data_IF_665874416013
#
_entry.id   IF_665874416013
#
_cell.length_a   1.000
_cell.length_b   1.000
_cell.length_c   1.000
_cell.angle_alpha   90.00
_cell.angle_beta   90.00
_cell.angle_gamma   90.00
#
_symmetry.space_group_name_H-M   'P 1'
#
loop_
_entity.id
_entity.type
_entity.pdbx_description
1 polymer ?
#
# COMPACT_ATOMS: atom_id res chain seq x y z
N UNK A 1 0.39 4.51 10.15
CA UNK A 1 -1.12 4.70 9.47
C UNK A 1 -1.39 6.03 8.67
N UNK A 2 -2.05 6.51 9.82
CA UNK A 2 -2.29 7.85 9.84
C UNK A 2 -1.49 8.62 9.61
N UNK A 3 -0.55 8.67 9.84
CA UNK A 3 0.19 10.00 9.37
C UNK A 3 0.70 9.80 7.80
N UNK A 4 0.87 8.84 6.85
CA UNK A 4 0.80 8.28 5.82
C UNK A 4 -0.28 8.85 5.28
N UNK A 5 -1.36 8.12 5.68
CA UNK A 5 -2.78 9.09 5.15
C UNK A 5 -3.32 10.35 5.36
N UNK A 6 -2.90 10.75 6.19
CA UNK A 6 -2.98 11.82 6.92
C UNK A 6 -2.63 13.02 5.59
N UNK A 7 -1.06 12.27 5.22
CA UNK A 7 -0.11 13.46 4.31
C UNK A 7 -0.72 13.02 2.47
N UNK A 8 -0.75 12.13 2.69
CA UNK A 8 -1.11 11.70 1.30
C UNK A 8 -3.12 12.27 0.97
N UNK A 9 -3.37 13.01 1.56
CA UNK A 9 -5.15 13.27 1.79
C UNK A 9 -4.67 14.41 1.38
N UNK A 10 -3.98 15.43 1.60
CA UNK A 10 -3.59 16.64 1.43
C UNK A 10 -3.44 17.46 0.16
N UNK A 11 -2.59 15.77 -0.91
CA UNK A 11 -2.74 15.82 -2.22
C UNK A 11 -3.88 15.59 -2.87
N UNK A 12 -4.92 16.02 -3.00
CA UNK A 12 -5.82 15.12 -3.30
C UNK A 12 -5.94 14.16 -4.03
N UNK A 13 -5.19 13.10 -3.20
CA UNK A 13 -5.19 11.70 -4.24
C UNK A 13 -5.87 10.72 -3.60
N UNK A 14 -6.83 9.90 -4.62
CA UNK A 14 -7.49 8.79 -3.97
C UNK A 14 -6.78 7.23 -3.53
N UNK A 15 -7.25 7.37 -2.35
CA UNK A 15 -6.36 7.10 -1.59
C UNK A 15 -7.22 5.37 -0.82
N UNK A 16 -6.85 3.90 -0.79
CA UNK A 16 -7.01 2.86 -0.51
C UNK A 16 -6.54 2.38 0.20
N UNK A 17 -6.45 2.21 1.32
CA UNK A 17 -5.73 1.20 3.03
C UNK A 17 -6.71 -0.05 2.58
N UNK A 18 -5.88 -1.32 2.33
CA UNK A 18 -6.10 -2.49 2.75
C UNK A 18 -5.47 -2.68 4.29
N UNK A 19 -6.34 -3.55 4.41
CA UNK A 19 -5.87 -4.22 6.07
C UNK A 19 -6.33 -5.41 6.44
N UNK A 20 -6.50 -5.92 7.85
CA UNK A 20 -6.86 -6.91 8.27
C UNK A 20 -7.53 -6.52 9.79
N UNK A 21 -9.00 -7.28 9.60
CA UNK A 21 -9.96 -7.38 10.85
C UNK A 21 -9.15 -6.79 12.00
N UNK A 22 -7.96 -7.59 12.76
CA UNK A 22 -7.43 -7.25 13.75
C UNK A 22 -7.02 -5.86 13.99
N UNK A 23 -6.99 -5.13 13.05
CA UNK A 23 -6.72 -3.59 12.90
C UNK A 23 -7.48 -2.73 13.45
N UNK A 24 -8.83 -3.08 12.98
CA UNK A 24 -9.85 -2.41 13.36
C UNK A 24 -9.94 -2.46 14.84
N UNK A 25 -9.06 -3.50 16.32
CA UNK A 25 -8.79 -3.30 17.45
C UNK A 25 -8.01 -2.73 17.88
N UNK A 26 -7.23 -1.83 17.04
CA UNK A 26 -5.96 -0.57 17.24
C UNK A 26 -6.28 0.80 17.69
N UNK A 27 -6.11 1.93 18.15
CA UNK A 27 -6.42 2.70 18.65
C UNK A 27 -8.03 3.24 17.53
N UNK A 28 -8.81 3.41 17.88
CA UNK A 28 -10.35 3.61 17.65
C UNK A 28 -10.32 4.83 16.87
N UNK A 29 -10.18 6.07 17.44
CA UNK A 29 -9.82 7.33 17.28
C UNK A 29 -8.43 7.62 15.90
N UNK A 30 -7.60 6.81 15.90
CA UNK A 30 -7.08 6.81 14.38
C UNK A 30 -7.54 6.12 13.40
N UNK A 31 -8.06 4.72 13.68
CA UNK A 31 -8.68 3.97 12.72
C UNK A 31 -10.12 4.84 11.85
N UNK A 32 -10.69 5.32 13.00
CA UNK A 32 -12.05 6.52 12.50
C UNK A 32 -11.36 7.51 11.45
N UNK A 33 -10.12 7.95 12.32
CA UNK A 33 -9.79 9.47 11.05
C UNK A 33 -9.22 8.84 9.53
N UNK A 34 -8.54 7.25 9.67
CA UNK A 34 -8.44 7.05 8.09
C UNK A 34 -9.04 6.55 7.48
N UNK A 35 -10.61 5.75 8.23
CA UNK A 35 -11.37 5.94 7.57
C UNK A 35 -11.97 7.07 6.98
N UNK A 36 -12.27 8.33 7.45
CA UNK A 36 -13.03 9.31 6.75
C UNK A 36 -11.50 9.90 5.69
N UNK A 37 -10.77 9.85 5.75
CA UNK A 37 -9.36 10.11 4.46
C UNK A 37 -9.57 9.11 3.63
N UNK A 38 -9.59 7.50 3.72
CA UNK A 38 -9.57 7.03 2.59
C UNK A 38 -10.84 6.11 2.77
N UNK A 39 -10.86 5.25 1.68
CA UNK A 39 -11.75 3.99 1.37
C UNK A 39 -10.82 2.79 2.23
N UNK A 40 -11.50 2.26 2.98
CA UNK A 40 -10.63 1.12 3.78
C UNK A 40 -11.41 -0.50 3.72
N UNK A 41 -10.61 -1.38 3.08
CA UNK A 41 -10.93 -3.19 2.64
C UNK A 41 -10.19 -3.24 3.68
N UNK A 42 -10.94 -4.57 4.89
CA UNK A 42 -10.41 -4.95 6.09
C UNK A 42 -10.29 -6.58 5.33
N UNK A 43 -9.77 -7.33 5.16
CA UNK A 43 -9.28 -8.92 5.20
C UNK A 43 -9.88 -9.35 6.35
N UNK A 44 -9.76 -10.78 6.08
CA UNK A 44 -10.20 -11.28 7.53
C UNK A 44 -8.43 -11.72 7.93
N UNK A 45 -8.34 -12.33 8.82
CA UNK A 45 -6.95 -12.50 9.51
C UNK A 45 -5.56 -13.32 9.40
N UNK A 46 -6.14 -13.48 7.79
CA UNK A 46 -5.41 -14.27 6.78
C UNK A 46 -3.79 -13.67 6.53
N UNK A 47 -3.08 -15.01 6.28
CA UNK A 47 -1.49 -14.57 6.09
C UNK A 47 -1.18 -13.57 5.03
N UNK A 48 -1.64 -14.07 4.00
CA UNK A 48 -1.45 -12.89 2.57
C UNK A 48 -2.23 -12.12 2.64
N UNK A 49 -2.06 -10.45 2.61
CA UNK A 49 -3.10 -9.69 2.18
C UNK A 49 -2.48 -8.93 0.13
N UNK A 50 -1.35 -9.59 0.40
CA UNK A 50 -0.27 -9.15 -0.98
C UNK A 50 -1.07 -9.07 -1.90
N UNK A 51 -2.13 -10.74 -2.29
CA UNK A 51 -2.67 -10.74 -3.69
C UNK A 51 -3.83 -9.31 -3.92
N UNK A 52 -4.35 -9.02 -2.61
CA UNK A 52 -5.22 -7.65 -3.08
C UNK A 52 -4.41 -6.79 -3.60
N UNK A 53 -3.81 -6.06 -2.70
CA UNK A 53 -2.21 -4.77 -2.95
C UNK A 53 -2.22 -4.57 -4.32
N UNK A 54 -1.68 -6.14 -5.15
CA UNK A 54 -1.34 -6.52 -6.35
C UNK A 54 -2.68 -5.79 -7.41
N UNK A 55 -3.74 -6.84 -7.02
CA UNK A 55 -4.79 -6.92 -7.72
C UNK A 55 -5.35 -5.44 -8.14
N UNK A 56 -5.09 -4.37 -6.79
CA UNK A 56 -6.11 -3.12 -6.50
C UNK A 56 -5.14 -2.13 -7.46
N UNK A 57 -3.70 -2.23 -7.61
CA UNK A 57 -2.71 -1.21 -7.77
C UNK A 57 -2.64 -1.60 -9.52
N UNK A 58 -2.64 -2.93 -9.82
CA UNK A 58 -3.10 -3.29 -11.26
C UNK A 58 -4.16 -3.16 -12.51
N UNK A 59 -5.79 -3.26 -11.42
CA UNK A 59 -6.43 -3.04 -11.99
C UNK A 59 -6.71 -1.38 -11.71
N UNK A 60 -6.15 -0.49 -11.08
CA UNK A 60 -6.34 0.75 -10.92
C UNK A 60 -6.13 1.97 -12.28
N UNK A 61 -5.10 0.71 -12.35
CA UNK A 61 -4.19 1.34 -14.03
C UNK A 61 -3.13 2.12 -13.58
N UNK A 62 -1.79 2.08 -14.45
CA UNK A 62 -0.70 2.76 -14.91
C UNK A 62 -0.55 3.91 -14.01
N UNK A 63 -1.13 4.54 -13.88
CA UNK A 63 -1.05 5.95 -12.56
C UNK A 63 -1.07 5.65 -11.37
N UNK A 64 -1.46 4.20 -10.72
CA UNK A 64 -1.60 3.46 -9.32
C UNK A 64 -0.14 3.89 -8.87
N UNK A 65 0.03 3.78 -7.41
CA UNK A 65 1.31 3.88 -6.68
C UNK A 65 0.67 2.91 -5.57
N UNK A 66 1.19 1.94 -4.92
CA UNK A 66 1.19 1.58 -4.08
C UNK A 66 2.75 1.88 -2.56
N UNK A 67 1.87 1.73 -1.65
CA UNK A 67 3.23 1.52 -0.65
C UNK A 67 2.66 0.16 0.33
N UNK A 68 4.04 0.06 0.37
CA UNK A 68 4.34 -1.79 1.51
C UNK A 68 5.94 -1.75 1.87
N UNK A 69 6.08 -2.09 3.08
CA UNK A 69 7.34 -2.74 3.21
C UNK A 69 7.94 -3.95 2.66
N UNK A 70 6.90 -5.08 2.03
CA UNK A 70 7.43 -6.06 1.46
C UNK A 70 8.18 -5.69 -0.32
N UNK A 71 8.99 -6.78 -0.59
CA UNK A 71 9.74 -6.54 -1.49
C UNK A 71 8.74 -7.57 -2.43
N UNK A 72 7.89 -7.86 -1.79
CA UNK A 72 7.20 -8.92 -2.99
C UNK A 72 8.00 -10.47 -3.93
N UNK A 73 9.01 -10.67 -3.38
CA UNK A 73 10.08 -11.54 -3.75
C UNK A 73 9.59 -12.77 -4.24
N UNK A 74 8.37 -13.48 -3.60
CA UNK A 74 8.12 -15.09 -3.51
C UNK A 74 6.78 -14.43 -4.89
N UNK A 75 6.19 -13.46 -4.80
CA UNK A 75 4.78 -13.27 -5.98
C UNK A 75 5.75 -13.19 -7.16
N UNK A 76 6.68 -12.38 -7.55
CA UNK A 76 7.58 -12.53 -8.36
C UNK A 76 8.28 -14.14 -8.70
N UNK A 77 8.70 -14.55 -7.80
CA UNK A 77 9.19 -16.14 -8.17
C UNK A 77 8.03 -16.89 -8.95
N UNK A 78 6.95 -16.95 -7.99
CA UNK A 78 5.99 -17.41 -8.51
C UNK A 78 5.17 -16.88 -10.12
N UNK A 79 6.03 -16.42 -10.44
CA UNK A 79 5.59 -15.42 -12.39
C UNK A 79 6.53 -16.48 -13.35
N UNK A 80 5.34 -17.02 -14.28
CA UNK A 80 6.18 -18.54 -14.99
C UNK A 80 7.07 -18.23 -15.94
N UNK A 81 7.23 -17.64 -16.33
CA UNK A 81 8.46 -16.86 -16.77
C UNK A 81 9.46 -15.75 -17.08
N UNK A 82 10.93 -15.40 -17.47
CA UNK A 82 11.62 -14.88 -17.05
C UNK A 82 11.44 -13.28 -17.67
N UNK A 83 10.74 -13.35 -18.79
CA UNK A 83 9.86 -11.92 -19.02
C UNK A 83 9.12 -11.17 -18.34
N UNK A 84 8.11 -12.17 -18.25
CA UNK A 84 7.01 -11.90 -16.68
C UNK A 84 7.93 -11.17 -15.05
N UNK A 85 8.50 -11.70 -14.93
CA UNK A 85 9.77 -11.75 -14.06
C UNK A 85 10.27 -10.22 -13.97
N UNK A 86 10.32 -9.64 -15.52
CA UNK A 86 11.38 -9.10 -15.54
C UNK A 86 10.23 -7.52 -16.06
N UNK A 87 9.40 -7.79 -16.58
CA UNK A 87 8.18 -7.13 -16.11
C UNK A 87 7.57 -6.74 -15.21
N UNK A 88 7.38 -7.28 -13.97
CA UNK A 88 6.78 -7.49 -12.52
C UNK A 88 7.98 -6.44 -12.00
N UNK A 89 9.10 -6.89 -12.10
CA UNK A 89 10.51 -6.20 -11.49
C UNK A 89 10.31 -4.42 -11.57
N UNK A 90 10.02 -4.66 -13.31
CA UNK A 90 9.98 -2.69 -13.81
C UNK A 90 8.70 -2.09 -13.15
N UNK A 91 7.69 -3.38 -13.19
CA UNK A 91 6.40 -1.86 -13.19
C UNK A 91 6.59 -2.00 -11.18
N UNK A 92 6.70 -2.76 -10.48
CA UNK A 92 7.23 -2.72 -8.60
C UNK A 92 8.01 -1.50 -8.49
N UNK A 93 9.21 -1.19 -9.39
CA UNK A 93 10.09 0.14 -9.64
C UNK A 93 9.37 1.12 -9.79
N UNK A 94 8.31 1.30 -10.94
CA UNK A 94 8.06 2.39 -11.56
C UNK A 94 6.45 2.34 -10.37
N UNK A 95 5.91 1.73 -9.37
CA UNK A 95 4.95 2.10 -8.88
C UNK A 95 5.01 1.65 -7.02
N UNK A 96 5.42 0.94 -6.91
CA UNK A 96 6.40 1.73 -5.21
C UNK A 96 6.87 2.20 -4.90
N UNK A 97 6.37 3.31 -3.81
CA UNK A 97 6.59 4.18 -3.20
C UNK A 97 7.35 3.76 -1.84
N UNK A 98 8.64 4.43 -1.66
CA UNK A 98 9.08 3.60 -0.41
C UNK A 98 9.10 5.11 0.68
N UNK A 99 8.67 4.85 1.90
CA UNK A 99 8.87 5.61 2.94
C UNK A 99 10.01 5.63 3.41
N UNK A 100 10.97 6.79 3.14
CA UNK A 100 12.26 6.76 3.36
C UNK A 100 13.28 7.38 4.78
N UNK A 101 11.92 8.57 4.97
CA UNK A 101 12.40 9.30 6.83
C UNK A 101 11.42 10.04 6.98
N UNK A 102 11.12 9.64 8.59
CA UNK A 102 10.22 10.02 9.56
C UNK A 102 10.94 11.13 10.20
N UNK A 103 10.67 12.66 9.92
CA UNK A 103 11.54 13.86 10.45
C UNK A 103 11.00 14.08 11.98
N UNK A 104 11.20 14.02 12.82
CA UNK A 104 10.89 14.44 13.83
C UNK A 104 9.90 15.65 13.69
N UNK A 105 8.64 15.33 13.49
CA UNK A 105 8.19 17.19 13.37
C UNK A 105 7.00 16.92 11.41
N UNK A 106 6.48 15.51 11.41
CA UNK A 106 5.44 15.16 10.23
C UNK A 106 5.71 15.14 9.39
N UNK A 107 7.05 15.33 8.57
CA UNK A 107 6.56 15.48 7.44
C UNK A 107 7.46 13.83 6.95
N UNK A 108 6.54 13.14 6.12
CA UNK A 108 7.55 11.62 5.13
C UNK A 108 7.56 12.19 3.69
N UNK A 109 8.99 11.56 3.29
CA UNK A 109 9.35 11.58 2.46
C UNK A 109 9.49 9.75 1.59
N UNK A 110 8.28 10.32 0.33
CA UNK A 110 8.33 9.00 -0.74
C UNK A 110 9.59 9.06 -1.79
N UNK A 111 9.91 8.00 -2.20
CA UNK A 111 10.51 7.60 -3.23
C UNK A 111 10.26 6.58 -4.14
#
# INVERSE_FOLDING_TARGET
>A
LLEVVSQLAKQNLRLLVLGRKHMLRWKKQEIEMVQKLARCFFTDNISEDDPFLLYATLHSGNQCKFITHDLLRDHKACLPDARSQRLFFKWQQGHQLAITKVVRGARLTFQ
#
